data_IF_167746481505
#
_entry.id   IF_167746481505
#
_cell.length_a   1.000
_cell.length_b   1.000
_cell.length_c   1.000
_cell.angle_alpha   90.00
_cell.angle_beta   90.00
_cell.angle_gamma   90.00
#
_symmetry.space_group_name_H-M   'P 1'
#
loop_
_entity.id
_entity.type
_entity.pdbx_description
1 polymer ?
#
# COMPACT_ATOMS: atom_id res chain seq x y z
N UNK A 1 33.63 15.11 9.38
CA UNK A 1 32.80 14.38 9.15
C UNK A 1 32.50 13.92 7.88
N UNK A 2 32.50 12.81 7.05
CA UNK A 2 32.91 12.57 5.72
C UNK A 2 31.20 12.57 5.18
N UNK A 3 30.26 13.40 4.56
CA UNK A 3 29.51 13.07 4.39
C UNK A 3 29.62 12.11 2.99
N UNK A 4 29.07 11.25 2.88
CA UNK A 4 29.15 10.41 1.56
C UNK A 4 27.72 10.33 1.08
N UNK A 5 27.92 11.18 -0.34
CA UNK A 5 26.43 12.00 -0.98
C UNK A 5 25.99 10.34 -1.79
N UNK A 6 26.29 9.10 -0.93
CA UNK A 6 25.69 8.05 -2.07
C UNK A 6 24.32 7.82 -1.43
N UNK A 7 23.94 7.32 -2.74
CA UNK A 7 21.92 6.89 -2.35
C UNK A 7 22.30 5.50 -2.96
N UNK A 8 21.70 4.73 -2.01
CA UNK A 8 20.83 2.79 -2.65
C UNK A 8 19.66 2.68 -2.65
N UNK A 9 19.32 2.54 -3.74
CA UNK A 9 17.78 2.01 -3.65
C UNK A 9 17.80 0.12 -3.90
N UNK A 10 16.87 0.20 -2.91
CA UNK A 10 16.46 -1.26 -2.75
C UNK A 10 15.56 -1.70 -3.54
N UNK A 11 15.39 -2.38 -4.69
CA UNK A 11 14.41 -2.98 -5.73
C UNK A 11 14.02 -4.19 -5.10
N UNK A 12 14.11 -4.78 -3.82
CA UNK A 12 13.32 -5.86 -3.93
C UNK A 12 13.12 -6.33 -2.03
N UNK A 13 11.98 -6.89 -1.82
CA UNK A 13 11.08 -6.87 -0.69
C UNK A 13 12.12 -7.69 0.25
N UNK A 14 12.95 -8.67 -0.46
CA UNK A 14 14.25 -9.39 0.48
C UNK A 14 14.85 -8.52 0.92
N UNK A 15 15.59 -7.78 0.37
CA UNK A 15 16.67 -6.76 0.57
C UNK A 15 15.86 -5.57 1.67
N UNK A 16 14.73 -4.83 1.42
CA UNK A 16 14.27 -4.13 2.22
C UNK A 16 14.13 -4.89 4.06
N UNK A 17 13.53 -6.15 3.89
CA UNK A 17 13.21 -6.80 4.73
C UNK A 17 14.82 -7.03 5.98
N UNK A 18 15.44 -7.60 4.80
CA UNK A 18 16.94 -7.78 5.73
C UNK A 18 17.69 -6.69 6.28
N UNK A 19 17.35 -5.43 5.59
CA UNK A 19 17.87 -4.12 6.16
C UNK A 19 17.71 -3.50 7.02
N UNK A 20 16.17 -3.46 7.02
CA UNK A 20 14.92 -2.71 7.88
C UNK A 20 14.59 -3.12 9.10
N UNK A 21 14.11 -4.49 8.78
CA UNK A 21 13.22 -5.38 9.42
C UNK A 21 14.27 -6.48 10.72
N UNK A 22 14.80 -7.32 9.59
CA UNK A 22 15.31 -8.60 10.38
C UNK A 22 16.48 -8.03 11.66
N UNK A 23 17.16 -6.82 10.77
CA UNK A 23 18.62 -6.30 11.48
C UNK A 23 17.86 -4.95 11.97
N UNK A 24 17.02 -4.10 12.27
CA UNK A 24 17.18 -3.26 12.53
C UNK A 24 18.25 -1.95 12.16
N UNK A 25 18.67 -2.31 11.32
CA UNK A 25 20.24 -1.99 10.61
C UNK A 25 20.53 -0.56 10.83
N UNK A 26 19.93 0.17 9.93
CA UNK A 26 19.79 1.32 9.48
C UNK A 26 19.21 2.76 10.85
N UNK A 27 18.23 2.24 12.02
CA UNK A 27 17.49 2.70 12.88
C UNK A 27 17.78 2.63 13.94
N UNK A 28 19.57 1.45 14.45
CA UNK A 28 19.18 1.26 16.07
C UNK A 28 20.29 2.22 16.88
N UNK A 29 20.97 2.74 16.36
CA UNK A 29 21.94 3.80 17.10
C UNK A 29 23.20 3.32 17.50
N UNK A 30 23.02 1.46 17.74
CA UNK A 30 24.08 0.69 17.68
C UNK A 30 24.94 0.46 16.65
N UNK A 31 26.35 0.46 16.67
CA UNK A 31 26.90 0.38 15.48
C UNK A 31 26.81 -1.62 15.77
N UNK A 32 26.43 -1.86 15.33
CA UNK A 32 26.04 -3.79 15.29
C UNK A 32 27.30 -3.73 14.34
N UNK A 33 28.05 -5.32 14.80
CA UNK A 33 29.08 -5.55 14.48
C UNK A 33 29.13 -5.43 12.40
N UNK A 34 28.41 -5.02 11.78
CA UNK A 34 27.84 -5.89 10.08
C UNK A 34 26.97 -4.01 9.70
N UNK A 35 27.13 -3.23 10.33
CA UNK A 35 26.77 -1.52 9.61
C UNK A 35 28.40 -1.59 9.46
N UNK A 36 28.80 -1.89 8.06
CA UNK A 36 30.10 -1.45 7.69
C UNK A 36 30.23 0.21 7.11
N UNK A 37 31.63 0.64 7.79
CA UNK A 37 31.63 2.03 7.39
C UNK A 37 30.87 2.20 6.29
N UNK A 38 31.19 2.04 5.12
CA UNK A 38 30.82 1.88 3.95
C UNK A 38 28.93 2.59 3.86
N UNK A 39 28.12 2.33 4.63
CA UNK A 39 26.94 2.77 4.51
C UNK A 39 26.41 3.97 5.57
N UNK A 40 27.56 4.04 6.39
CA UNK A 40 27.47 5.60 6.97
C UNK A 40 27.40 6.04 6.26
N UNK A 41 26.44 7.17 6.32
CA UNK A 41 25.92 8.52 5.91
C UNK A 41 25.02 8.68 4.51
N UNK A 42 24.65 7.15 3.96
CA UNK A 42 24.42 6.38 3.01
C UNK A 42 22.63 6.68 2.97
N UNK A 43 22.11 7.39 1.97
CA UNK A 43 20.62 7.26 2.18
C UNK A 43 20.51 6.10 1.59
N UNK A 44 19.20 5.24 2.34
CA UNK A 44 18.39 4.18 0.90
C UNK A 44 17.14 4.46 1.57
N UNK A 45 17.15 3.99 0.36
CA UNK A 45 15.60 4.24 -0.14
C UNK A 45 15.10 2.89 -0.93
N UNK A 46 14.07 2.47 -0.01
CA UNK A 46 13.04 1.23 -0.40
C UNK A 46 12.58 1.32 -1.84
N UNK A 47 12.73 1.17 -2.63
CA UNK A 47 11.71 1.08 -3.98
C UNK A 47 10.48 0.47 -3.83
N UNK A 48 9.63 0.46 -3.26
CA UNK A 48 8.02 0.29 -3.23
C UNK A 48 7.39 -0.22 -3.99
N UNK A 49 7.62 0.84 -5.45
CA UNK A 49 6.97 0.61 -6.58
C UNK A 49 7.47 -0.73 -6.96
N UNK A 50 8.58 -1.39 -7.18
CA UNK A 50 9.50 -2.59 -8.04
C UNK A 50 8.93 -3.39 -7.47
N UNK A 51 9.35 -3.17 -5.60
CA UNK A 51 8.57 -3.93 -4.87
C UNK A 51 7.31 -5.22 -5.10
N UNK A 52 6.81 -4.01 -5.59
CA UNK A 52 5.00 -4.43 -5.69
C UNK A 52 4.83 -5.03 -7.32
N UNK A 53 5.61 -4.61 -7.92
CA UNK A 53 5.95 -4.47 -10.01
C UNK A 53 6.46 -5.74 -10.33
N UNK A 54 7.31 -6.27 -8.87
CA UNK A 54 8.38 -7.13 -9.15
C UNK A 54 7.80 -8.51 -9.92
N UNK A 55 8.49 -8.85 -10.85
CA UNK A 55 8.08 -10.35 -12.01
C UNK A 55 8.61 -11.61 -11.53
N UNK A 56 9.43 -11.62 -10.74
CA UNK A 56 10.13 -12.63 -9.99
C UNK A 56 9.22 -12.86 -8.89
N UNK A 57 8.12 -12.11 -8.01
CA UNK A 57 7.26 -11.95 -7.30
C UNK A 57 6.06 -12.40 -7.67
N UNK A 58 5.86 -11.45 -8.82
CA UNK A 58 4.38 -11.47 -9.02
C UNK A 58 3.69 -12.23 -10.85
N UNK A 59 2.89 -12.97 -10.65
CA UNK A 59 2.56 -13.20 -12.12
C UNK A 59 1.68 -11.68 -12.86
N UNK A 60 2.04 -11.64 -13.75
CA UNK A 60 1.44 -9.91 -14.15
C UNK A 60 1.63 -8.92 -13.77
N UNK A 61 2.54 -8.17 -13.11
CA UNK A 61 2.34 -7.79 -12.05
C UNK A 61 1.88 -5.90 -12.12
N UNK A 62 1.63 -5.85 -13.24
CA UNK A 62 1.09 -4.52 -13.85
C UNK A 62 -0.93 -4.41 -13.81
N UNK A 63 -1.03 -5.73 -13.74
CA UNK A 63 -2.60 -6.10 -14.09
C UNK A 63 -3.18 -6.20 -12.54
N UNK A 64 -4.22 -5.50 -12.51
CA UNK A 64 -5.49 -5.68 -11.44
C UNK A 64 -5.73 -7.27 -11.42
N UNK A 65 -5.25 -8.14 -11.02
CA UNK A 65 -6.11 -9.14 -10.16
C UNK A 65 -6.47 -9.95 -8.89
N UNK A 66 -7.22 -9.59 -8.27
CA UNK A 66 -6.97 -9.99 -7.09
C UNK A 66 -7.11 -11.19 -6.52
N UNK A 67 -7.66 -12.36 -7.79
CA UNK A 67 -7.77 -13.56 -7.01
C UNK A 67 -6.43 -14.21 -6.80
N UNK A 68 -5.43 -13.73 -7.18
CA UNK A 68 -3.83 -14.14 -6.81
C UNK A 68 -3.50 -14.31 -5.24
N UNK A 69 -4.56 -13.18 -4.25
CA UNK A 69 -4.77 -13.17 -3.11
C UNK A 69 -5.58 -14.53 -2.15
N UNK A 70 -6.29 -15.26 -2.98
CA UNK A 70 -7.07 -16.06 -2.74
C UNK A 70 -6.09 -17.65 -2.90
N UNK A 71 -4.77 -17.59 -4.10
CA UNK A 71 -4.04 -18.34 -4.34
C UNK A 71 -2.51 -18.15 -3.29
N UNK A 72 -2.48 -17.27 -2.59
CA UNK A 72 -1.30 -16.84 -2.09
C UNK A 72 -1.74 -15.54 -0.72
N UNK A 73 -1.29 -15.51 0.19
CA UNK A 73 -1.65 -14.46 1.33
C UNK A 73 -0.91 -13.45 1.12
N UNK A 74 0.24 -13.30 0.37
CA UNK A 74 0.71 -12.00 -0.41
C UNK A 74 0.70 -11.95 -1.19
N UNK A 75 -0.38 -12.60 -2.32
CA UNK A 75 -0.98 -11.97 -3.80
C UNK A 75 0.96 -12.41 -5.04
N UNK A 76 1.41 -13.15 -4.02
CA UNK A 76 2.72 -13.85 -5.13
C UNK A 76 2.56 -15.18 -5.35
N UNK A 77 3.48 -15.62 -6.79
CA UNK A 77 3.63 -16.48 -6.63
C UNK A 77 3.29 -17.74 -6.33
N UNK A 78 2.59 -19.15 -6.45
CA UNK A 78 2.48 -20.47 -5.91
C UNK A 78 3.79 -21.01 -6.05
N UNK A 79 4.77 -20.59 -5.62
CA UNK A 79 5.71 -22.03 -6.13
C UNK A 79 6.71 -22.28 -4.23
N UNK A 80 8.16 -23.01 -4.48
CA UNK A 80 8.69 -23.31 -3.33
C UNK A 80 9.39 -22.59 -2.76
N UNK A 81 9.80 -21.07 -3.60
CA UNK A 81 10.85 -20.01 -3.71
C UNK A 81 9.45 -19.27 -2.88
N UNK A 82 8.63 -18.84 -2.85
CA UNK A 82 7.16 -17.75 -2.10
C UNK A 82 6.15 -19.15 -1.01
N UNK A 83 6.71 -20.15 -0.93
CA UNK A 83 5.95 -20.70 0.38
C UNK A 83 5.52 -19.75 1.39
N UNK A 84 4.61 -19.80 2.29
CA UNK A 84 4.37 -18.78 3.22
C UNK A 84 4.95 -19.60 4.72
N UNK A 85 5.00 -20.98 4.56
CA UNK A 85 5.72 -21.37 5.73
C UNK A 85 7.42 -21.32 5.87
N UNK A 86 7.88 -20.97 4.99
CA UNK A 86 9.16 -20.57 4.47
C UNK A 86 9.58 -19.21 4.85
N UNK A 87 8.38 -18.62 4.71
CA UNK A 87 8.26 -16.89 4.62
C UNK A 87 8.23 -16.99 6.15
N UNK A 88 7.68 -17.72 6.93
CA UNK A 88 7.04 -17.49 8.16
C UNK A 88 7.99 -16.77 9.22
N UNK A 89 7.95 -16.26 10.24
CA UNK A 89 8.70 -15.28 11.09
C UNK A 89 8.78 -13.54 11.19
N UNK A 90 8.89 -13.54 9.67
CA UNK A 90 9.65 -12.03 8.92
C UNK A 90 9.31 -12.41 7.65
N UNK A 91 8.04 -12.70 7.48
CA UNK A 91 7.96 -12.90 6.17
C UNK A 91 7.96 -11.38 4.99
N UNK A 92 7.45 -11.87 3.61
CA UNK A 92 7.15 -10.41 2.60
C UNK A 92 6.16 -10.22 3.51
N UNK A 93 5.75 -8.51 3.51
CA UNK A 93 4.40 -8.20 3.74
C UNK A 93 3.17 -7.91 2.92
N UNK A 94 2.28 -8.08 3.49
CA UNK A 94 1.00 -7.50 2.24
C UNK A 94 1.29 -6.34 1.74
N UNK A 95 2.34 -5.72 2.46
CA UNK A 95 2.60 -4.30 1.28
C UNK A 95 3.84 -3.64 2.13
N UNK A 96 4.81 -2.78 1.03
CA UNK A 96 5.35 -2.32 1.78
C UNK A 96 5.04 -0.06 2.10
N UNK A 97 3.84 -0.25 1.69
CA UNK A 97 3.69 0.96 1.42
C UNK A 97 3.40 1.64 2.69
N UNK A 98 3.22 1.22 3.53
CA UNK A 98 3.61 1.64 5.15
C UNK A 98 4.84 2.12 5.78
N UNK A 99 5.82 1.66 4.66
CA UNK A 99 7.30 1.78 5.00
C UNK A 99 7.46 0.08 6.00
N UNK A 100 8.58 -0.23 6.41
CA UNK A 100 9.50 -1.43 6.93
C UNK A 100 9.98 -0.98 8.51
N UNK A 101 10.16 -1.59 8.86
CA UNK A 101 11.26 -2.27 10.38
C UNK A 101 10.58 -1.35 11.30
N UNK A 102 11.61 -0.97 12.33
CA UNK A 102 10.95 0.31 13.47
C UNK A 102 10.61 1.37 12.92
N UNK A 103 10.34 2.14 12.21
CA UNK A 103 9.67 2.99 11.73
C UNK A 103 9.14 3.04 10.37
N UNK A 104 7.47 1.76 10.35
CA UNK A 104 6.94 1.33 10.00
C UNK A 104 5.72 1.90 10.49
N UNK A 105 4.97 2.61 10.10
CA UNK A 105 3.80 3.50 10.20
C UNK A 105 3.25 3.08 11.17
N UNK A 106 2.69 4.37 11.65
CA UNK A 106 2.13 3.79 13.84
C UNK A 106 0.90 3.60 13.60
N UNK A 107 0.12 4.27 11.88
CA UNK A 107 -1.34 4.49 11.65
C UNK A 107 -1.73 3.05 10.80
N UNK A 108 -0.57 2.36 10.66
CA UNK A 108 -0.83 0.96 9.12
C UNK A 108 -2.71 0.36 10.06
N UNK A 109 -2.43 0.04 11.13
CA UNK A 109 -3.37 -1.47 11.49
C UNK A 109 -4.79 -0.16 11.51
N UNK A 110 -5.05 0.59 11.64
CA UNK A 110 -6.34 1.63 11.96
C UNK A 110 -6.41 2.41 10.20
N UNK A 111 -5.55 2.52 9.38
CA UNK A 111 -6.27 3.11 8.23
C UNK A 111 -6.44 1.75 7.21
N UNK A 112 -5.87 0.54 7.74
CA UNK A 112 -6.29 -1.09 7.06
C UNK A 112 -8.00 -1.34 7.49
N UNK A 113 -7.98 -0.75 8.61
CA UNK A 113 -9.35 -1.33 9.33
C UNK A 113 -10.61 -0.20 8.55
N UNK A 114 -9.69 1.08 8.83
CA UNK A 114 -10.91 2.17 7.83
C UNK A 114 -11.07 1.60 6.87
N UNK A 115 -10.11 1.37 5.85
CA UNK A 115 -10.50 0.88 3.98
C UNK A 115 -11.25 -0.01 4.38
N UNK A 116 -10.83 -1.06 5.23
CA UNK A 116 -12.06 -2.43 4.66
C UNK A 116 -13.54 -1.77 5.16
N UNK A 117 -13.75 -1.30 6.19
CA UNK A 117 -15.28 -0.81 6.43
C UNK A 117 -16.03 -0.01 5.73
N UNK A 118 -15.19 0.95 5.03
CA UNK A 118 -15.19 2.07 4.29
C UNK A 118 -15.54 1.34 3.02
N UNK A 119 -14.38 0.64 2.31
CA UNK A 119 -14.88 0.21 1.16
C UNK A 119 -16.39 -1.13 1.21
N UNK A 120 -16.27 -2.36 2.82
CA UNK A 120 -17.26 -2.84 2.51
C UNK A 120 -18.67 -1.92 2.44
N UNK A 121 -19.13 -0.91 3.01
CA UNK A 121 -19.93 -0.02 3.58
C UNK A 121 -20.40 0.26 1.80
N UNK A 122 -19.60 1.04 1.06
CA UNK A 122 -19.94 1.20 -0.16
C UNK A 122 -20.19 0.30 -1.44
N UNK A 123 -19.60 -1.08 -1.05
CA UNK A 123 -19.96 -1.75 -1.89
C UNK A 123 -20.88 -2.73 -1.13
N UNK A 124 -21.43 -2.43 -0.02
CA UNK A 124 -22.67 -3.49 0.39
C UNK A 124 -24.27 -2.25 -0.27
N UNK A 125 -23.83 -0.96 -0.43
CA UNK A 125 -24.94 0.05 -0.57
C UNK A 125 -25.07 0.38 -2.01
N UNK A 126 -23.89 0.26 -2.89
CA UNK A 126 -24.20 0.96 -4.09
C UNK A 126 -23.00 0.18 -5.16
N UNK A 127 -23.38 0.50 -6.30
CA UNK A 127 -22.82 -0.31 -7.58
C UNK A 127 -22.04 0.97 -8.10
N UNK A 128 -20.70 0.20 -8.33
CA UNK A 128 -19.54 1.51 -8.35
C UNK A 128 -19.48 1.60 -9.83
N UNK A 129 -19.81 2.77 -10.79
CA UNK A 129 -19.52 2.54 -12.07
C UNK A 129 -18.83 3.72 -12.58
N UNK A 130 -18.32 3.28 -13.90
CA UNK A 130 -17.66 4.59 -14.68
C UNK A 130 -18.52 5.80 -14.47
N UNK A 131 -17.82 7.29 -14.86
CA UNK A 131 -18.81 8.62 -14.97
C UNK A 131 -19.61 8.49 -16.07
N UNK A 132 -21.15 9.07 -15.42
CA UNK A 132 -22.42 8.85 -16.82
C UNK A 132 -22.16 9.63 -17.68
N UNK A 133 -21.09 10.43 -17.43
CA UNK A 133 -20.52 11.71 -18.86
C UNK A 133 -19.62 11.32 -19.80
N UNK A 134 -19.02 9.84 -19.40
CA UNK A 134 -18.58 9.04 -20.52
C UNK A 134 -17.03 9.34 -20.55
N UNK A 135 -16.47 10.49 -19.71
CA UNK A 135 -15.19 10.86 -19.39
C UNK A 135 -14.51 9.64 -18.95
N UNK A 136 -13.12 9.24 -19.68
CA UNK A 136 -12.20 8.15 -19.63
C UNK A 136 -11.37 8.61 -18.40
N UNK A 137 -11.25 7.32 -17.26
CA UNK A 137 -10.62 7.55 -16.19
C UNK A 137 -9.03 7.57 -16.71
N UNK A 138 -8.67 8.26 -15.95
CA UNK A 138 -6.56 8.04 -16.52
C UNK A 138 -5.97 7.38 -15.64
N UNK A 139 -6.22 6.04 -16.06
CA UNK A 139 -5.24 4.69 -15.03
C UNK A 139 -3.59 4.71 -15.70
N UNK A 140 -3.63 5.48 -16.93
CA UNK A 140 -1.60 5.44 -17.06
C UNK A 140 -0.87 6.02 -16.17
N UNK A 141 -0.08 5.46 -15.32
CA UNK A 141 0.69 5.91 -13.82
C UNK A 141 1.41 7.46 -13.84
N UNK A 142 1.73 7.66 -15.21
CA UNK A 142 2.43 8.93 -15.65
C UNK A 142 1.82 10.12 -15.71
N UNK A 143 0.66 10.18 -16.46
CA UNK A 143 -0.51 11.10 -16.16
C UNK A 143 -1.53 11.03 -15.82
N UNK A 144 -2.16 9.95 -14.95
CA UNK A 144 -3.38 9.87 -14.50
C UNK A 144 -3.36 10.15 -12.78
N UNK A 145 -1.56 10.14 -12.31
CA UNK A 145 -1.63 10.11 -10.65
C UNK A 145 -0.67 11.52 -10.47
N UNK A 146 -0.96 12.05 -9.47
CA UNK A 146 0.48 13.30 -8.77
C UNK A 146 1.15 12.69 -7.74
N UNK A 147 2.60 12.68 -8.02
CA UNK A 147 3.81 12.42 -7.28
C UNK A 147 4.15 13.36 -6.32
N UNK A 148 3.39 13.07 -4.97
CA UNK A 148 4.16 14.43 -4.22
C UNK A 148 4.30 13.14 -3.02
N UNK A 149 3.91 13.57 -1.74
CA UNK A 149 4.36 13.00 -0.07
C UNK A 149 3.93 11.01 -0.73
N UNK A 150 3.19 11.30 -1.48
CA UNK A 150 2.14 9.81 -1.68
C UNK A 150 1.61 10.09 -3.25
N UNK A 151 2.27 8.97 -4.10
CA UNK A 151 1.40 8.81 -5.15
C UNK A 151 -0.46 8.96 -4.97
N UNK A 152 -1.44 9.62 -5.51
CA UNK A 152 -2.54 9.59 -5.60
C UNK A 152 -3.03 9.81 -7.11
N UNK A 153 -4.17 9.15 -7.05
CA UNK A 153 -5.06 9.24 -8.55
C UNK A 153 -5.22 10.86 -8.84
N UNK A 154 -5.17 11.75 -10.33
CA UNK A 154 -6.07 12.62 -9.96
C UNK A 154 -7.16 12.73 -9.90
N UNK A 155 -7.82 13.87 -9.71
CA UNK A 155 -9.40 14.22 -9.51
C UNK A 155 -10.05 13.46 -10.81
N UNK A 156 -10.99 12.51 -10.87
CA UNK A 156 -11.73 11.62 -11.42
C UNK A 156 -13.15 11.42 -10.99
N UNK A 157 -14.23 11.43 -11.98
CA UNK A 157 -15.62 11.21 -11.32
C UNK A 157 -15.94 9.81 -11.43
N UNK A 158 -17.11 9.55 -10.90
CA UNK A 158 -17.53 8.34 -10.64
C UNK A 158 -19.10 8.41 -10.24
N UNK A 159 -19.78 6.85 -10.75
CA UNK A 159 -21.33 7.17 -11.12
C UNK A 159 -21.57 6.09 -9.39
N UNK A 160 -21.96 6.35 -8.33
CA UNK A 160 -22.97 5.86 -7.52
C UNK A 160 -23.98 5.27 -7.18
N UNK A 161 -24.54 3.74 -7.65
CA UNK A 161 -25.71 4.08 -7.69
C UNK A 161 -26.30 2.74 -7.05
N UNK A 162 -27.76 2.77 -6.17
CA UNK A 162 -28.17 2.40 -4.95
C UNK A 162 -28.54 1.42 -5.33
N UNK A 163 -27.81 -0.08 -5.21
CA UNK A 163 -28.24 -1.66 -5.10
C UNK A 163 -29.49 -1.74 -4.96
N UNK A 164 -30.09 -2.38 -6.15
CA UNK A 164 -31.34 -3.05 -5.57
C UNK A 164 -31.67 -3.70 -4.16
N UNK A 165 -33.16 -2.80 -3.40
CA UNK A 165 -33.41 -3.58 -1.97
C UNK A 165 -32.68 -3.18 -0.87
N UNK A 166 -31.86 -2.11 -1.16
CA UNK A 166 -31.84 -0.95 0.01
C UNK A 166 -32.37 0.16 -0.50
N UNK A 167 -32.41 1.12 0.54
CA UNK A 167 -33.58 2.05 1.11
C UNK A 167 -33.12 3.27 0.83
N UNK A 168 -33.19 4.67 0.68
CA UNK A 168 -32.76 5.56 0.74
C UNK A 168 -32.73 6.13 2.34
N UNK A 169 -33.57 5.40 2.97
CA UNK A 169 -33.28 5.79 4.52
C UNK A 169 -31.89 5.77 5.52
N UNK A 170 -31.20 4.24 4.97
CA UNK A 170 -29.78 4.19 4.89
C UNK A 170 -28.86 5.58 4.69
N UNK A 171 -29.12 6.15 3.33
CA UNK A 171 -28.37 7.61 3.13
C UNK A 171 -28.80 8.23 4.23
N UNK A 172 -29.83 8.73 4.65
CA UNK A 172 -30.93 9.54 5.25
C UNK A 172 -30.29 9.20 6.71
N UNK A 173 -29.58 8.36 7.11
CA UNK A 173 -29.07 7.70 8.58
C UNK A 173 -27.97 8.26 8.32
N UNK A 174 -27.16 7.81 7.48
CA UNK A 174 -25.47 8.35 7.21
C UNK A 174 -25.59 9.83 7.18
N UNK A 175 -26.21 10.38 6.20
CA UNK A 175 -26.58 12.06 6.29
C UNK A 175 -26.48 12.97 7.48
N UNK A 176 -27.29 12.17 8.51
CA UNK A 176 -27.83 12.33 9.66
C UNK A 176 -26.65 11.89 10.61
N UNK A 177 -25.93 11.28 10.61
CA UNK A 177 -25.37 10.85 11.63
C UNK A 177 -23.86 11.65 10.87
N UNK A 178 -23.50 11.81 10.43
CA UNK A 178 -22.44 12.38 9.62
C UNK A 178 -22.34 13.96 9.71
N UNK A 179 -23.33 14.90 9.56
CA UNK A 179 -23.40 16.03 9.56
C UNK A 179 -22.53 16.51 10.76
N UNK A 180 -23.14 16.11 12.35
CA UNK A 180 -22.37 16.19 13.16
C UNK A 180 -20.71 16.37 13.22
N UNK A 181 -20.31 15.14 12.60
CA UNK A 181 -19.03 14.58 12.03
C UNK A 181 -18.05 16.32 11.03
N UNK A 182 -19.18 16.25 10.31
CA UNK A 182 -18.41 17.36 9.36
C UNK A 182 -18.31 18.64 10.10
N UNK A 183 -19.26 19.43 11.36
CA UNK A 183 -18.84 20.44 11.79
C UNK A 183 -17.53 20.33 13.27
N UNK A 184 -16.96 18.94 13.12
CA UNK A 184 -16.34 18.72 14.59
C UNK A 184 -14.38 18.61 13.25
N UNK A 185 -14.56 18.87 12.07
CA UNK A 185 -13.38 18.77 10.82
C UNK A 185 -13.70 19.81 10.35
N UNK A 186 -14.11 20.61 10.23
CA UNK A 186 -14.28 22.40 9.55
C UNK A 186 -13.49 23.04 11.06
#
# INVERSE_FOLDING_TARGET
MRTANNVVVLNSGRLVRELFEKRGAAYSGHLWQYINEWILGTSVIANVWHTHHSADDYDDPDEFVPERFLAHPFGMRPDAAHDPARLEGSGPRLTYAFGAGRRICPGMDSARQNLVLGLAKVLWAFDVLPPDNGDEIGLDIETGFISDLVLRPRRFDVSLKLREGRTKEILDHYHQAYEGQAEVMS
#
